data_IF_331773181868
#
_entry.id   IF_331773181868
#
_cell.length_a   1.000
_cell.length_b   1.000
_cell.length_c   1.000
_cell.angle_alpha   90.00
_cell.angle_beta   90.00
_cell.angle_gamma   90.00
#
_symmetry.space_group_name_H-M   'P 1'
#
loop_
_entity.id
_entity.type
_entity.pdbx_description
1 polymer ?
2 non-polymer ?
3 non-polymer ?
4 water ?
#
# COMPACT_ATOMS: atom_id res chain seq x y z
N UNK A 9 -2.54 -16.62 34.54
CA UNK A 9 -3.53 -15.79 33.85
C UNK A 9 -2.95 -14.44 33.44
N UNK A 10 -3.29 -14.01 32.24
CA UNK A 10 -2.67 -12.85 31.62
C UNK A 10 -3.71 -11.95 30.96
N UNK A 11 -3.37 -10.66 30.83
CA UNK A 11 -4.26 -9.70 30.25
C UNK A 11 -3.56 -9.11 29.02
N UNK A 12 -4.33 -8.90 27.95
CA UNK A 12 -3.84 -8.21 26.77
C UNK A 12 -4.67 -6.96 26.46
N UNK A 13 -4.00 -6.02 25.80
CA UNK A 13 -4.60 -4.80 25.29
C UNK A 13 -4.07 -4.56 23.88
N UNK A 14 -4.98 -4.33 22.94
CA UNK A 14 -4.61 -3.83 21.62
C UNK A 14 -5.06 -2.37 21.54
N UNK A 15 -4.10 -1.47 21.32
CA UNK A 15 -4.37 -0.06 21.30
C UNK A 15 -3.60 0.62 20.17
N UNK A 16 -4.04 1.82 19.82
CA UNK A 16 -3.25 2.65 18.92
C UNK A 16 -1.93 3.07 19.54
N UNK A 17 -0.87 3.06 18.73
CA UNK A 17 0.39 3.66 19.11
C UNK A 17 0.30 5.18 19.11
N UNK A 18 1.19 5.80 19.90
CA UNK A 18 1.31 7.25 19.94
C UNK A 18 2.79 7.59 19.81
N UNK A 19 3.14 8.89 19.75
CA UNK A 19 4.55 9.25 19.71
C UNK A 19 5.43 8.67 20.82
N UNK A 20 4.84 8.40 22.00
CA UNK A 20 5.59 7.82 23.09
C UNK A 20 6.06 6.39 22.81
N UNK A 21 5.46 5.74 21.78
CA UNK A 21 5.80 4.36 21.46
C UNK A 21 6.89 4.20 20.41
N UNK A 22 7.47 5.31 19.94
CA UNK A 22 8.48 5.23 18.91
C UNK A 22 9.65 4.30 19.22
N UNK A 23 10.23 4.30 20.45
CA UNK A 23 11.31 3.35 20.71
C UNK A 23 10.90 1.89 20.48
N UNK A 24 9.66 1.54 20.87
CA UNK A 24 9.21 0.17 20.74
C UNK A 24 8.99 -0.18 19.28
N UNK A 25 8.36 0.73 18.55
CA UNK A 25 8.16 0.52 17.12
C UNK A 25 9.49 0.33 16.41
N UNK A 26 10.45 1.18 16.74
CA UNK A 26 11.78 1.10 16.15
C UNK A 26 12.41 -0.28 16.36
N UNK A 27 12.37 -0.76 17.61
CA UNK A 27 12.94 -2.05 17.94
C UNK A 27 12.21 -3.21 17.30
N UNK A 28 10.88 -3.10 17.19
CA UNK A 28 10.09 -4.13 16.53
C UNK A 28 10.43 -4.20 15.05
N UNK A 29 10.53 -3.04 14.38
CA UNK A 29 10.90 -3.06 12.97
C UNK A 29 12.31 -3.62 12.80
N UNK A 30 13.22 -3.29 13.72
CA UNK A 30 14.55 -3.87 13.65
C UNK A 30 14.52 -5.39 13.75
N UNK A 31 13.72 -5.92 14.70
CA UNK A 31 13.58 -7.36 14.79
C UNK A 31 13.04 -7.98 13.49
N UNK A 32 12.08 -7.30 12.85
CA UNK A 32 11.56 -7.71 11.55
C UNK A 32 12.68 -7.77 10.51
N UNK A 33 13.56 -6.76 10.52
CA UNK A 33 14.64 -6.69 9.54
C UNK A 33 15.62 -7.84 9.76
N UNK A 34 15.88 -8.19 11.03
CA UNK A 34 16.74 -9.34 11.30
C UNK A 34 16.11 -10.63 10.76
N UNK A 35 14.84 -10.82 11.11
CA UNK A 35 14.10 -12.00 10.67
C UNK A 35 14.05 -12.14 9.14
N UNK A 36 13.83 -11.01 8.45
CA UNK A 36 13.70 -11.04 7.00
C UNK A 36 15.04 -10.98 6.26
N UNK A 37 16.17 -11.07 6.98
CA UNK A 37 17.49 -11.08 6.38
C UNK A 37 17.73 -9.80 5.60
N UNK A 38 17.34 -8.67 6.19
CA UNK A 38 17.39 -7.39 5.50
C UNK A 38 17.90 -6.25 6.37
N UNK A 39 18.79 -6.56 7.34
CA UNK A 39 19.33 -5.50 8.17
C UNK A 39 20.09 -4.46 7.36
N UNK A 40 20.64 -4.86 6.19
CA UNK A 40 21.37 -3.93 5.36
C UNK A 40 20.47 -2.81 4.85
N UNK A 41 19.16 -3.08 4.76
CA UNK A 41 18.22 -2.07 4.32
C UNK A 41 17.66 -1.22 5.45
N UNK A 42 17.87 -1.67 6.69
CA UNK A 42 17.26 -1.01 7.83
C UNK A 42 18.06 0.24 8.22
N UNK A 43 17.49 1.40 7.88
CA UNK A 43 18.07 2.69 8.15
C UNK A 43 17.14 3.55 9.00
N UNK A 44 15.99 2.98 9.38
CA UNK A 44 15.03 3.68 10.22
C UNK A 44 15.65 4.16 11.53
N UNK A 45 15.30 5.39 11.90
CA UNK A 45 15.68 5.96 13.18
C UNK A 45 14.43 6.33 13.97
N UNK A 46 14.59 6.45 15.29
CA UNK A 46 13.50 6.92 16.12
C UNK A 46 13.03 8.29 15.67
N UNK A 47 13.97 9.18 15.33
CA UNK A 47 13.61 10.51 14.89
C UNK A 47 12.82 10.46 13.57
N UNK A 48 13.21 9.58 12.65
CA UNK A 48 12.46 9.42 11.40
C UNK A 48 11.05 8.90 11.62
N UNK A 49 10.89 7.93 12.53
CA UNK A 49 9.58 7.42 12.85
C UNK A 49 8.72 8.50 13.50
N UNK A 50 9.32 9.25 14.43
CA UNK A 50 8.59 10.33 15.07
C UNK A 50 8.10 11.39 14.08
N UNK A 51 8.89 11.63 13.02
CA UNK A 51 8.60 12.66 12.05
C UNK A 51 7.50 12.24 11.06
N UNK A 52 7.32 10.92 10.85
CA UNK A 52 6.49 10.42 9.76
C UNK A 52 5.25 9.62 10.16
N UNK A 53 5.19 9.13 11.41
CA UNK A 53 4.11 8.21 11.75
C UNK A 53 2.80 8.84 12.23
N UNK A 54 2.82 10.11 12.68
CA UNK A 54 1.70 10.63 13.45
C UNK A 54 1.18 11.97 12.97
N UNK A 55 1.20 12.17 11.64
CA UNK A 55 0.80 13.43 11.03
C UNK A 55 -0.61 13.42 10.47
N UNK A 56 -1.36 12.34 10.71
CA UNK A 56 -2.75 12.24 10.28
C UNK A 56 -3.60 11.63 11.39
N UNK A 57 -4.93 11.77 11.29
CA UNK A 57 -5.87 11.04 12.13
C UNK A 57 -5.67 9.54 11.95
N UNK A 58 -5.82 8.71 13.01
CA UNK A 58 -5.68 7.27 12.84
C UNK A 58 -6.53 6.74 11.69
N UNK A 59 -5.97 5.78 10.94
CA UNK A 59 -6.65 5.04 9.89
C UNK A 59 -6.73 5.77 8.56
N UNK A 60 -6.39 7.07 8.53
CA UNK A 60 -6.40 7.84 7.30
C UNK A 60 -5.07 7.74 6.55
N UNK A 61 -4.02 7.38 7.28
CA UNK A 61 -2.69 7.18 6.74
C UNK A 61 -2.01 6.09 7.56
N UNK A 62 -0.68 6.08 7.66
CA UNK A 62 0.01 5.04 8.39
C UNK A 62 -0.51 5.00 9.84
N UNK A 63 -0.81 3.79 10.31
CA UNK A 63 -1.41 3.55 11.61
C UNK A 63 -0.73 2.34 12.22
N UNK A 64 -0.58 2.36 13.56
CA UNK A 64 0.04 1.25 14.28
C UNK A 64 -0.88 0.82 15.42
N UNK A 65 -1.19 -0.48 15.49
CA UNK A 65 -1.69 -1.07 16.74
C UNK A 65 -0.55 -1.77 17.44
N UNK A 66 -0.50 -1.58 18.78
CA UNK A 66 0.40 -2.33 19.63
C UNK A 66 -0.40 -3.33 20.45
N UNK A 67 0.21 -4.49 20.68
CA UNK A 67 -0.37 -5.48 21.57
C UNK A 67 0.50 -5.49 22.82
N UNK A 68 -0.15 -5.22 23.97
CA UNK A 68 0.50 -5.20 25.28
C UNK A 68 -0.01 -6.37 26.11
N UNK A 69 0.87 -6.87 27.00
CA UNK A 69 0.55 -7.94 27.93
C UNK A 69 0.89 -7.50 29.35
N UNK A 70 0.06 -7.92 30.33
CA UNK A 70 0.26 -7.61 31.74
C UNK A 70 -0.31 -8.75 32.57
N UNK A 71 0.28 -9.06 33.75
CA UNK A 71 -0.35 -9.98 34.71
C UNK A 71 -1.48 -9.36 35.52
N UNK A 72 -1.67 -8.04 35.38
CA UNK A 72 -2.72 -7.28 36.03
C UNK A 72 -3.71 -6.77 35.00
N UNK A 73 -5.00 -6.56 35.36
CA UNK A 73 -5.94 -5.89 34.45
C UNK A 73 -5.43 -4.51 34.06
N UNK A 74 -5.77 -4.10 32.85
CA UNK A 74 -5.51 -2.74 32.41
C UNK A 74 -6.60 -1.83 32.96
N UNK A 75 -6.37 -0.50 33.06
CA UNK A 75 -7.49 0.42 33.31
C UNK A 75 -8.56 0.21 32.24
N UNK A 76 -9.83 0.18 32.66
CA UNK A 76 -10.93 -0.02 31.74
C UNK A 76 -11.19 1.31 31.01
N UNK A 77 -11.64 1.22 29.75
CA UNK A 77 -11.92 2.40 28.95
C UNK A 77 -13.05 3.25 29.53
N UNK A 78 -13.98 2.61 30.26
CA UNK A 78 -15.11 3.26 30.90
C UNK A 78 -15.92 4.12 29.92
N UNK A 79 -15.56 5.41 29.76
CA UNK A 79 -16.09 6.24 28.69
C UNK A 79 -15.03 6.48 27.61
N UNK A 80 -15.42 6.29 26.35
CA UNK A 80 -14.51 6.46 25.22
C UNK A 80 -14.18 7.93 25.06
N UNK A 81 -12.99 8.23 24.54
CA UNK A 81 -12.69 9.58 24.08
C UNK A 81 -12.65 9.61 22.55
N UNK A 82 -12.41 8.44 21.96
CA UNK A 82 -12.09 8.34 20.55
C UNK A 82 -13.37 8.11 19.74
N UNK A 83 -13.53 8.77 18.58
CA UNK A 83 -14.72 8.52 17.75
C UNK A 83 -14.66 7.14 17.06
N UNK A 84 -13.44 6.67 16.79
CA UNK A 84 -13.21 5.59 15.85
C UNK A 84 -12.84 4.24 16.48
N UNK A 85 -12.16 4.28 17.63
CA UNK A 85 -11.44 3.11 18.12
C UNK A 85 -11.29 3.15 19.63
N UNK A 86 -11.69 2.03 20.26
CA UNK A 86 -11.47 1.80 21.67
C UNK A 86 -10.60 0.56 21.82
N UNK A 87 -9.57 0.55 22.70
CA UNK A 87 -8.73 -0.62 22.85
C UNK A 87 -9.51 -1.91 23.10
N UNK A 88 -8.98 -3.01 22.55
CA UNK A 88 -9.51 -4.33 22.81
C UNK A 88 -8.80 -4.94 24.01
N UNK A 89 -9.57 -5.43 24.99
CA UNK A 89 -9.04 -5.96 26.23
C UNK A 89 -9.50 -7.41 26.38
N UNK A 90 -8.55 -8.32 26.64
CA UNK A 90 -8.88 -9.73 26.76
C UNK A 90 -8.09 -10.38 27.89
N UNK A 91 -8.70 -11.42 28.49
CA UNK A 91 -8.10 -12.27 29.51
C UNK A 91 -7.74 -13.63 28.91
N UNK A 92 -6.62 -14.19 29.38
CA UNK A 92 -6.01 -15.37 28.77
C UNK A 92 -5.49 -16.30 29.85
N UNK A 93 -5.76 -17.60 29.68
CA UNK A 93 -5.02 -18.64 30.37
C UNK A 93 -3.98 -19.14 29.37
N UNK A 94 -2.70 -18.90 29.68
CA UNK A 94 -1.59 -19.45 28.91
C UNK A 94 -1.00 -20.62 29.70
N UNK A 95 -0.56 -21.64 28.97
CA UNK A 95 -0.12 -22.91 29.56
C UNK A 95 1.31 -22.90 30.09
N UNK A 96 2.01 -21.77 29.96
CA UNK A 96 3.45 -21.72 30.14
C UNK A 96 3.81 -20.34 30.68
N UNK A 97 4.68 -20.22 31.72
CA UNK A 97 5.25 -18.92 32.08
C UNK A 97 6.12 -18.37 30.95
N UNK A 98 6.20 -17.04 30.86
CA UNK A 98 6.89 -16.41 29.74
C UNK A 98 8.29 -15.98 30.17
N UNK A 99 9.30 -16.46 29.42
CA UNK A 99 10.68 -16.02 29.57
C UNK A 99 10.93 -14.98 28.49
N UNK A 100 11.08 -13.71 28.91
CA UNK A 100 11.24 -12.61 27.98
C UNK A 100 12.53 -11.87 28.33
N UNK A 101 13.67 -12.23 27.72
CA UNK A 101 14.94 -11.57 28.02
C UNK A 101 15.01 -10.10 27.59
N UNK A 102 14.10 -9.69 26.70
CA UNK A 102 14.09 -8.32 26.21
C UNK A 102 13.04 -7.46 26.89
N UNK A 103 12.45 -7.94 27.98
CA UNK A 103 11.32 -7.27 28.60
C UNK A 103 11.63 -5.79 28.87
N UNK A 104 12.82 -5.50 29.40
CA UNK A 104 13.17 -4.15 29.81
C UNK A 104 13.12 -3.12 28.67
N UNK A 105 13.33 -3.58 27.43
CA UNK A 105 13.31 -2.70 26.26
C UNK A 105 11.90 -2.41 25.75
N UNK A 106 10.90 -3.10 26.31
CA UNK A 106 9.54 -3.04 25.82
C UNK A 106 8.53 -2.65 26.89
N UNK A 107 8.98 -1.86 27.86
CA UNK A 107 8.11 -1.34 28.91
C UNK A 107 7.75 0.11 28.66
N UNK A 108 6.49 0.46 28.29
CA UNK A 108 6.12 1.87 28.14
C UNK A 108 6.37 2.72 29.38
N UNK A 109 6.28 2.09 30.56
CA UNK A 109 6.61 2.71 31.83
C UNK A 109 7.37 1.66 32.64
N UNK A 110 8.64 1.91 32.91
CA UNK A 110 9.46 0.92 33.59
C UNK A 110 8.98 0.59 35.00
N UNK A 111 8.08 1.41 35.57
CA UNK A 111 7.50 1.14 36.88
C UNK A 111 6.19 0.37 36.87
N UNK A 112 5.65 0.09 35.67
CA UNK A 112 4.44 -0.69 35.54
C UNK A 112 4.70 -2.00 34.80
N UNK A 113 3.89 -3.02 35.08
CA UNK A 113 4.09 -4.38 34.56
C UNK A 113 3.30 -4.61 33.28
N UNK A 114 3.52 -3.72 32.30
CA UNK A 114 2.87 -3.80 31.00
C UNK A 114 4.01 -3.85 29.99
N UNK A 115 3.96 -4.86 29.10
CA UNK A 115 5.02 -5.09 28.14
C UNK A 115 4.44 -5.07 26.74
N UNK A 116 5.12 -4.39 25.81
CA UNK A 116 4.79 -4.45 24.40
C UNK A 116 5.28 -5.78 23.83
N UNK A 117 4.35 -6.56 23.29
CA UNK A 117 4.62 -7.88 22.79
C UNK A 117 4.63 -8.03 21.27
N UNK A 118 3.93 -7.13 20.59
CA UNK A 118 3.85 -7.19 19.14
C UNK A 118 3.16 -5.95 18.58
N UNK A 119 3.10 -5.90 17.23
CA UNK A 119 2.48 -4.77 16.57
C UNK A 119 1.99 -5.11 15.16
N UNK A 120 1.16 -4.21 14.65
CA UNK A 120 0.79 -4.22 13.25
C UNK A 120 0.81 -2.77 12.78
N UNK A 121 1.46 -2.57 11.61
CA UNK A 121 1.59 -1.25 11.00
C UNK A 121 0.99 -1.36 9.60
N UNK A 122 0.03 -0.47 9.32
CA UNK A 122 -0.79 -0.59 8.13
C UNK A 122 -1.26 0.79 7.67
N UNK A 123 -1.80 0.83 6.45
CA UNK A 123 -2.28 2.08 5.88
C UNK A 123 -3.28 1.78 4.78
N UNK A 124 -4.06 2.79 4.33
CA UNK A 124 -4.99 2.56 3.24
C UNK A 124 -4.30 2.22 1.93
N UNK A 125 -4.89 1.27 1.19
CA UNK A 125 -4.44 1.01 -0.17
C UNK A 125 -5.70 1.11 -1.05
N UNK A 126 -5.60 0.60 -2.28
CA UNK A 126 -6.66 0.81 -3.26
C UNK A 126 -6.75 -0.36 -4.22
N UNK A 127 -7.52 -1.43 -3.92
CA UNK A 127 -7.77 -2.51 -4.85
C UNK A 127 -8.64 -1.99 -6.01
N UNK A 128 -7.94 -1.63 -7.08
CA UNK A 128 -8.58 -0.92 -8.19
C UNK A 128 -9.68 -1.73 -8.86
N UNK A 129 -9.58 -3.06 -8.87
CA UNK A 129 -10.60 -3.87 -9.52
C UNK A 129 -11.91 -3.88 -8.73
N UNK A 130 -11.83 -3.45 -7.46
CA UNK A 130 -13.02 -3.27 -6.63
C UNK A 130 -13.55 -1.83 -6.57
N UNK A 131 -12.72 -0.87 -6.95
CA UNK A 131 -13.00 0.55 -6.79
C UNK A 131 -13.40 0.92 -5.37
N UNK A 132 -12.59 0.44 -4.43
CA UNK A 132 -12.84 0.67 -3.01
C UNK A 132 -11.49 0.84 -2.33
N UNK A 133 -11.43 1.55 -1.20
CA UNK A 133 -10.23 1.53 -0.37
C UNK A 133 -10.07 0.16 0.29
N UNK A 134 -8.82 -0.16 0.59
CA UNK A 134 -8.47 -1.35 1.34
C UNK A 134 -7.47 -0.94 2.41
N UNK A 135 -6.91 -1.94 3.09
CA UNK A 135 -5.71 -1.73 3.86
C UNK A 135 -4.57 -2.62 3.36
N UNK A 136 -3.35 -2.10 3.49
CA UNK A 136 -2.14 -2.88 3.31
C UNK A 136 -1.46 -3.00 4.69
N UNK A 137 -1.08 -4.23 5.05
CA UNK A 137 -0.30 -4.45 6.25
C UNK A 137 1.18 -4.47 5.85
N UNK A 138 1.90 -3.49 6.37
CA UNK A 138 3.32 -3.34 6.13
C UNK A 138 4.13 -4.21 7.10
N UNK A 139 3.71 -4.25 8.38
CA UNK A 139 4.35 -5.10 9.37
C UNK A 139 3.30 -5.77 10.23
N UNK A 140 3.50 -7.08 10.49
CA UNK A 140 2.74 -7.73 11.55
C UNK A 140 3.75 -8.66 12.21
N UNK A 141 3.85 -8.56 13.54
CA UNK A 141 4.95 -9.21 14.23
C UNK A 141 4.64 -9.39 15.72
N UNK A 142 4.92 -10.60 16.22
CA UNK A 142 4.88 -10.89 17.64
C UNK A 142 6.32 -11.22 18.02
N UNK A 143 6.79 -10.64 19.13
CA UNK A 143 8.09 -11.03 19.64
C UNK A 143 8.08 -12.50 20.08
N UNK A 144 9.24 -13.15 19.92
CA UNK A 144 9.35 -14.58 20.09
C UNK A 144 8.75 -15.12 21.38
N UNK A 145 8.96 -14.50 22.57
CA UNK A 145 8.45 -15.08 23.80
C UNK A 145 6.94 -15.19 23.86
N UNK A 146 6.23 -14.43 23.02
CA UNK A 146 4.79 -14.31 23.07
C UNK A 146 4.04 -15.00 21.94
N UNK A 147 4.74 -15.80 21.14
CA UNK A 147 4.12 -16.48 20.00
C UNK A 147 3.35 -17.74 20.43
N UNK A 148 2.44 -18.18 19.56
CA UNK A 148 1.69 -19.42 19.73
C UNK A 148 0.80 -19.40 20.96
N UNK A 149 0.26 -18.23 21.27
CA UNK A 149 -0.69 -18.07 22.40
C UNK A 149 -1.96 -17.36 21.90
N UNK A 150 -2.11 -17.16 20.59
CA UNK A 150 -3.29 -16.52 20.02
C UNK A 150 -3.21 -14.99 19.88
N UNK A 151 -2.04 -14.40 20.21
CA UNK A 151 -1.93 -12.95 20.16
C UNK A 151 -1.83 -12.40 18.74
N UNK A 152 -1.07 -13.08 17.88
CA UNK A 152 -0.99 -12.65 16.49
C UNK A 152 -2.36 -12.64 15.84
N UNK A 153 -3.15 -13.69 16.11
CA UNK A 153 -4.53 -13.74 15.65
C UNK A 153 -5.30 -12.49 16.06
N UNK A 154 -5.13 -12.03 17.31
CA UNK A 154 -5.81 -10.83 17.74
C UNK A 154 -5.38 -9.57 17.00
N UNK A 155 -4.08 -9.43 16.71
CA UNK A 155 -3.61 -8.27 15.96
C UNK A 155 -4.23 -8.21 14.57
N UNK A 156 -4.24 -9.35 13.89
CA UNK A 156 -4.82 -9.41 12.56
C UNK A 156 -6.33 -9.17 12.63
N UNK A 157 -6.97 -9.75 13.63
CA UNK A 157 -8.40 -9.53 13.82
C UNK A 157 -8.73 -8.06 14.07
N UNK A 158 -7.90 -7.36 14.85
CA UNK A 158 -8.15 -5.94 15.08
C UNK A 158 -8.16 -5.15 13.77
N UNK A 159 -7.21 -5.46 12.86
CA UNK A 159 -7.19 -4.77 11.57
C UNK A 159 -8.46 -5.08 10.78
N UNK A 160 -8.85 -6.36 10.74
CA UNK A 160 -10.06 -6.75 10.04
C UNK A 160 -11.30 -6.05 10.59
N UNK A 161 -11.41 -5.94 11.93
CA UNK A 161 -12.56 -5.30 12.53
C UNK A 161 -12.63 -3.81 12.17
N UNK A 162 -11.47 -3.15 12.17
CA UNK A 162 -11.46 -1.75 11.77
C UNK A 162 -11.78 -1.60 10.29
N UNK A 163 -11.30 -2.56 9.48
CA UNK A 163 -11.60 -2.56 8.06
C UNK A 163 -13.10 -2.60 7.82
N UNK A 164 -13.80 -3.48 8.55
CA UNK A 164 -15.23 -3.59 8.37
C UNK A 164 -15.94 -2.29 8.77
N UNK A 165 -15.52 -1.69 9.87
CA UNK A 165 -16.08 -0.40 10.28
C UNK A 165 -15.97 0.67 9.19
N UNK A 166 -14.86 0.66 8.46
CA UNK A 166 -14.54 1.71 7.50
C UNK A 166 -14.90 1.36 6.06
N UNK A 167 -15.53 0.19 5.85
CA UNK A 167 -15.97 -0.21 4.52
C UNK A 167 -14.85 -0.67 3.57
N UNK A 168 -13.72 -1.08 4.16
CA UNK A 168 -12.58 -1.60 3.41
C UNK A 168 -12.93 -2.89 2.70
N UNK A 169 -12.47 -3.04 1.45
CA UNK A 169 -12.88 -4.16 0.62
C UNK A 169 -11.90 -5.33 0.56
N UNK A 170 -10.68 -5.14 1.07
CA UNK A 170 -9.63 -6.13 0.95
C UNK A 170 -8.49 -5.70 1.85
N UNK A 171 -7.75 -6.68 2.39
CA UNK A 171 -6.48 -6.40 3.04
C UNK A 171 -5.40 -7.25 2.34
N UNK A 172 -4.26 -6.60 2.06
CA UNK A 172 -3.12 -7.29 1.48
C UNK A 172 -1.85 -7.02 2.25
N UNK A 173 -0.86 -7.91 2.03
CA UNK A 173 0.49 -7.77 2.53
C UNK A 173 1.37 -8.68 1.69
N UNK A 174 2.67 -8.70 1.98
CA UNK A 174 3.57 -9.63 1.32
C UNK A 174 4.37 -10.45 2.32
N UNK A 175 4.97 -11.53 1.82
CA UNK A 175 5.74 -12.45 2.62
C UNK A 175 6.89 -13.00 1.79
N UNK A 176 8.02 -13.28 2.41
CA UNK A 176 9.10 -14.00 1.75
C UNK A 176 8.66 -15.46 1.66
N UNK A 177 8.83 -16.11 0.51
CA UNK A 177 8.27 -17.44 0.33
C UNK A 177 8.90 -18.47 1.26
N UNK A 178 10.10 -18.18 1.77
CA UNK A 178 10.84 -19.04 2.69
C UNK A 178 10.42 -18.88 4.15
N UNK A 179 9.51 -17.93 4.44
CA UNK A 179 9.03 -17.69 5.79
C UNK A 179 7.87 -18.65 6.12
N UNK A 180 8.21 -19.92 6.34
CA UNK A 180 7.20 -20.96 6.41
C UNK A 180 6.26 -20.76 7.62
N UNK A 181 6.83 -20.36 8.76
CA UNK A 181 5.99 -20.20 9.94
C UNK A 181 4.96 -19.10 9.74
N UNK A 182 5.40 -17.97 9.17
CA UNK A 182 4.48 -16.88 8.92
C UNK A 182 3.40 -17.26 7.90
N UNK A 183 3.82 -17.94 6.83
CA UNK A 183 2.88 -18.41 5.83
C UNK A 183 1.82 -19.32 6.45
N UNK A 184 2.27 -20.24 7.32
CA UNK A 184 1.32 -21.13 7.98
C UNK A 184 0.30 -20.33 8.80
N UNK A 185 0.78 -19.33 9.54
CA UNK A 185 -0.14 -18.47 10.30
C UNK A 185 -1.13 -17.77 9.37
N UNK A 186 -0.63 -17.16 8.28
CA UNK A 186 -1.52 -16.42 7.40
C UNK A 186 -2.60 -17.33 6.81
N UNK A 187 -2.19 -18.52 6.39
CA UNK A 187 -3.13 -19.48 5.81
C UNK A 187 -4.15 -19.95 6.83
N UNK A 188 -3.71 -20.17 8.07
CA UNK A 188 -4.64 -20.59 9.12
C UNK A 188 -5.59 -19.47 9.51
N UNK A 189 -5.25 -18.22 9.20
CA UNK A 189 -6.15 -17.10 9.39
C UNK A 189 -7.11 -16.89 8.23
N UNK A 190 -6.99 -17.69 7.16
CA UNK A 190 -7.87 -17.56 6.02
C UNK A 190 -7.34 -16.73 4.85
N UNK A 191 -6.08 -16.29 4.94
CA UNK A 191 -5.47 -15.57 3.82
C UNK A 191 -5.11 -16.52 2.69
N UNK A 192 -5.11 -15.97 1.48
CA UNK A 192 -4.53 -16.68 0.34
C UNK A 192 -3.12 -16.13 0.14
N UNK A 193 -2.16 -17.04 -0.07
CA UNK A 193 -0.79 -16.70 -0.41
C UNK A 193 -0.63 -17.10 -1.88
N UNK A 194 -0.45 -16.08 -2.74
CA UNK A 194 -0.40 -16.31 -4.18
C UNK A 194 0.96 -16.79 -4.63
N UNK A 195 0.96 -17.67 -5.64
CA UNK A 195 2.19 -18.11 -6.26
C UNK A 195 2.75 -17.13 -7.30
N UNK A 196 1.87 -16.39 -8.00
CA UNK A 196 2.24 -15.79 -9.27
C UNK A 196 2.72 -14.34 -9.18
N UNK A 197 2.37 -13.61 -8.12
CA UNK A 197 2.73 -12.21 -8.05
C UNK A 197 4.15 -12.02 -7.53
N UNK A 198 4.84 -11.02 -8.10
CA UNK A 198 6.19 -10.65 -7.71
C UNK A 198 6.25 -9.17 -7.40
N UNK A 199 7.08 -8.83 -6.42
CA UNK A 199 7.28 -7.45 -6.00
C UNK A 199 8.27 -6.75 -6.94
N UNK A 200 7.95 -5.50 -7.25
CA UNK A 200 8.79 -4.61 -8.03
C UNK A 200 9.12 -3.37 -7.22
N UNK A 201 10.33 -2.83 -7.36
CA UNK A 201 10.77 -1.73 -6.54
C UNK A 201 11.68 -0.76 -7.30
N UNK A 202 11.40 0.53 -7.13
CA UNK A 202 12.38 1.59 -7.41
C UNK A 202 12.91 2.11 -6.08
N UNK A 203 14.18 1.88 -5.83
CA UNK A 203 14.85 2.41 -4.66
C UNK A 203 14.99 3.93 -4.76
N UNK A 204 15.42 4.58 -3.68
CA UNK A 204 15.71 5.99 -3.69
C UNK A 204 16.71 6.35 -4.78
N UNK A 205 17.75 5.53 -4.95
CA UNK A 205 18.73 5.78 -5.99
C UNK A 205 18.12 5.64 -7.38
N UNK A 206 17.26 4.65 -7.56
CA UNK A 206 16.61 4.47 -8.86
C UNK A 206 15.70 5.64 -9.18
N UNK A 207 15.02 6.18 -8.16
CA UNK A 207 14.17 7.34 -8.33
C UNK A 207 15.00 8.55 -8.74
N UNK A 208 16.14 8.75 -8.08
CA UNK A 208 17.04 9.84 -8.42
C UNK A 208 17.51 9.75 -9.86
N UNK A 209 17.80 8.53 -10.33
CA UNK A 209 18.29 8.34 -11.70
C UNK A 209 17.20 8.74 -12.70
N UNK A 210 15.95 8.35 -12.45
CA UNK A 210 14.86 8.77 -13.31
C UNK A 210 14.66 10.28 -13.27
N UNK A 211 14.81 10.90 -12.09
CA UNK A 211 14.58 12.36 -11.92
C UNK A 211 15.62 13.16 -12.71
N UNK A 212 16.76 12.55 -12.97
CA UNK A 212 17.86 13.24 -13.71
C UNK A 212 17.65 13.10 -15.22
N UNK A 213 16.68 12.33 -15.68
CA UNK A 213 16.37 12.19 -17.12
C UNK A 213 15.97 13.56 -17.68
N UNK A 214 16.47 13.86 -18.88
CA UNK A 214 16.16 15.16 -19.54
C UNK A 214 14.70 15.17 -20.01
N UNK B 9 4.50 14.93 -35.90
CA UNK B 9 4.70 15.34 -34.51
C UNK B 9 3.46 15.04 -33.67
N UNK B 10 3.70 14.52 -32.46
CA UNK B 10 2.64 14.32 -31.48
C UNK B 10 3.04 14.99 -30.18
N UNK B 11 2.01 15.38 -29.42
CA UNK B 11 2.17 16.06 -28.16
C UNK B 11 1.52 15.20 -27.08
N UNK B 12 2.14 15.18 -25.90
CA UNK B 12 1.55 14.49 -24.75
C UNK B 12 1.47 15.44 -23.55
N UNK B 13 0.53 15.10 -22.66
CA UNK B 13 0.34 15.79 -21.40
C UNK B 13 0.03 14.74 -20.34
N UNK B 14 0.74 14.81 -19.20
CA UNK B 14 0.42 14.01 -18.03
C UNK B 14 -0.16 14.96 -16.99
N UNK B 15 -1.40 14.70 -16.59
CA UNK B 15 -2.10 15.58 -15.66
C UNK B 15 -2.83 14.76 -14.60
N UNK B 16 -3.21 15.44 -13.51
CA UNK B 16 -4.09 14.82 -12.56
C UNK B 16 -5.48 14.56 -13.13
N UNK B 17 -6.05 13.41 -12.77
CA UNK B 17 -7.45 13.14 -13.03
C UNK B 17 -8.35 13.98 -12.13
N UNK B 18 -9.57 14.22 -12.62
CA UNK B 18 -10.63 14.88 -11.87
C UNK B 18 -11.89 14.04 -11.97
N UNK B 19 -12.98 14.35 -11.25
CA UNK B 19 -14.18 13.55 -11.32
C UNK B 19 -14.75 13.28 -12.72
N UNK B 20 -14.56 14.21 -13.65
CA UNK B 20 -15.08 13.96 -15.00
C UNK B 20 -14.31 12.89 -15.76
N UNK B 21 -13.13 12.49 -15.24
CA UNK B 21 -12.36 11.42 -15.86
C UNK B 21 -12.74 10.01 -15.44
N UNK B 22 -13.73 9.87 -14.55
CA UNK B 22 -14.10 8.54 -14.08
C UNK B 22 -14.44 7.54 -15.18
N UNK B 23 -15.18 7.91 -16.26
CA UNK B 23 -15.43 6.94 -17.33
C UNK B 23 -14.15 6.38 -17.93
N UNK B 24 -13.13 7.22 -18.11
CA UNK B 24 -11.88 6.78 -18.71
C UNK B 24 -11.13 5.87 -17.77
N UNK B 25 -11.08 6.25 -16.48
CA UNK B 25 -10.40 5.44 -15.48
C UNK B 25 -11.06 4.06 -15.40
N UNK B 26 -12.41 4.04 -15.40
CA UNK B 26 -13.14 2.78 -15.34
C UNK B 26 -12.76 1.86 -16.50
N UNK B 27 -12.77 2.42 -17.72
CA UNK B 27 -12.43 1.63 -18.89
C UNK B 27 -10.98 1.16 -18.91
N UNK B 28 -10.07 1.99 -18.40
CA UNK B 28 -8.67 1.61 -18.31
C UNK B 28 -8.47 0.47 -17.31
N UNK B 29 -9.14 0.53 -16.16
CA UNK B 29 -9.02 -0.56 -15.20
C UNK B 29 -9.61 -1.84 -15.79
N UNK B 30 -10.74 -1.71 -16.51
CA UNK B 30 -11.31 -2.85 -17.19
C UNK B 30 -10.33 -3.49 -18.18
N UNK B 31 -9.67 -2.64 -19.00
CA UNK B 31 -8.65 -3.17 -19.89
C UNK B 31 -7.52 -3.90 -19.16
N UNK B 32 -7.11 -3.38 -17.99
CA UNK B 32 -6.11 -4.03 -17.15
C UNK B 32 -6.60 -5.40 -16.72
N UNK B 33 -7.88 -5.51 -16.34
CA UNK B 33 -8.44 -6.78 -15.88
C UNK B 33 -8.47 -7.79 -17.03
N UNK B 34 -8.78 -7.32 -18.24
CA UNK B 34 -8.75 -8.18 -19.41
C UNK B 34 -7.32 -8.69 -19.64
N UNK B 35 -6.36 -7.76 -19.63
CA UNK B 35 -4.96 -8.09 -19.84
C UNK B 35 -4.43 -9.09 -18.81
N UNK B 36 -4.79 -8.88 -17.53
CA UNK B 36 -4.29 -9.72 -16.45
C UNK B 36 -5.04 -11.05 -16.34
N UNK B 37 -6.04 -11.28 -17.22
CA UNK B 37 -6.90 -12.46 -17.19
C UNK B 37 -7.55 -12.63 -15.81
N UNK B 38 -8.07 -11.50 -15.32
CA UNK B 38 -8.70 -11.44 -14.02
C UNK B 38 -10.01 -10.67 -14.07
N UNK B 39 -10.75 -10.82 -15.17
CA UNK B 39 -12.03 -10.16 -15.29
C UNK B 39 -13.00 -10.65 -14.22
N UNK B 40 -12.81 -11.88 -13.72
CA UNK B 40 -13.70 -12.38 -12.69
C UNK B 40 -13.58 -11.57 -11.39
N UNK B 41 -12.44 -10.90 -11.20
CA UNK B 41 -12.25 -10.02 -10.05
C UNK B 41 -12.71 -8.58 -10.30
N UNK B 42 -13.03 -8.25 -11.55
CA UNK B 42 -13.33 -6.87 -11.90
C UNK B 42 -14.79 -6.59 -11.64
N UNK B 43 -15.06 -5.86 -10.55
CA UNK B 43 -16.40 -5.44 -10.18
C UNK B 43 -16.47 -3.93 -9.94
N UNK B 44 -15.44 -3.20 -10.35
CA UNK B 44 -15.46 -1.75 -10.22
C UNK B 44 -16.60 -1.12 -11.04
N UNK B 45 -17.24 -0.11 -10.47
CA UNK B 45 -18.25 0.68 -11.18
C UNK B 45 -17.81 2.14 -11.24
N UNK B 46 -18.37 2.88 -12.20
CA UNK B 46 -18.13 4.31 -12.25
C UNK B 46 -18.58 4.98 -10.97
N UNK B 47 -19.74 4.54 -10.45
CA UNK B 47 -20.24 5.01 -9.18
C UNK B 47 -19.22 4.85 -8.03
N UNK B 48 -18.64 3.64 -7.95
CA UNK B 48 -17.69 3.33 -6.90
C UNK B 48 -16.43 4.20 -7.02
N UNK B 49 -15.95 4.36 -8.26
CA UNK B 49 -14.76 5.18 -8.48
C UNK B 49 -15.04 6.63 -8.11
N UNK B 50 -16.20 7.14 -8.49
CA UNK B 50 -16.54 8.51 -8.18
C UNK B 50 -16.59 8.76 -6.67
N UNK B 51 -17.05 7.77 -5.91
CA UNK B 51 -17.22 7.94 -4.47
C UNK B 51 -15.93 7.75 -3.67
N UNK B 52 -14.90 7.15 -4.28
CA UNK B 52 -13.69 6.77 -3.57
C UNK B 52 -12.40 7.46 -4.00
N UNK B 53 -12.35 7.99 -5.24
CA UNK B 53 -11.09 8.50 -5.75
C UNK B 53 -10.74 9.94 -5.37
N UNK B 54 -11.73 10.74 -4.93
CA UNK B 54 -11.54 12.18 -4.84
C UNK B 54 -11.92 12.79 -3.51
N UNK B 55 -11.67 12.05 -2.42
CA UNK B 55 -12.01 12.53 -1.08
C UNK B 55 -10.86 13.19 -0.33
N UNK B 56 -9.66 13.17 -0.94
CA UNK B 56 -8.48 13.79 -0.36
C UNK B 56 -7.70 14.59 -1.40
N UNK B 57 -6.78 15.42 -0.94
CA UNK B 57 -5.92 16.18 -1.82
C UNK B 57 -5.06 15.22 -2.64
N UNK B 58 -4.65 15.60 -3.87
CA UNK B 58 -3.68 14.78 -4.60
C UNK B 58 -2.44 14.47 -3.77
N UNK B 59 -1.98 13.22 -3.89
CA UNK B 59 -0.75 12.71 -3.28
C UNK B 59 -0.87 12.39 -1.79
N UNK B 60 -1.98 12.77 -1.15
CA UNK B 60 -2.25 12.41 0.23
C UNK B 60 -2.89 11.03 0.39
N UNK B 61 -3.55 10.61 -0.69
CA UNK B 61 -4.28 9.36 -0.76
C UNK B 61 -4.30 8.94 -2.24
N UNK B 62 -5.24 8.10 -2.65
CA UNK B 62 -5.26 7.62 -4.02
C UNK B 62 -5.25 8.79 -5.00
N UNK B 63 -4.36 8.67 -6.01
CA UNK B 63 -4.07 9.72 -6.97
C UNK B 63 -3.94 9.08 -8.35
N UNK B 64 -4.42 9.79 -9.37
CA UNK B 64 -4.36 9.28 -10.74
C UNK B 64 -3.73 10.33 -11.65
N UNK B 65 -2.71 9.90 -12.39
CA UNK B 65 -2.26 10.68 -13.55
C UNK B 65 -2.82 10.05 -14.81
N UNK B 66 -3.30 10.90 -15.73
CA UNK B 66 -3.69 10.46 -17.05
C UNK B 66 -2.66 10.97 -18.06
N UNK B 67 -2.36 10.11 -19.05
CA UNK B 67 -1.55 10.54 -20.18
C UNK B 67 -2.48 10.74 -21.39
N UNK B 68 -2.43 11.97 -21.91
CA UNK B 68 -3.22 12.37 -23.06
C UNK B 68 -2.29 12.66 -24.24
N UNK B 69 -2.78 12.34 -25.44
CA UNK B 69 -2.05 12.56 -26.68
C UNK B 69 -2.89 13.39 -27.64
N UNK B 70 -2.20 14.28 -28.37
CA UNK B 70 -2.83 15.17 -29.33
C UNK B 70 -1.89 15.45 -30.49
N UNK B 71 -2.39 15.66 -31.73
CA UNK B 71 -1.55 16.16 -32.81
C UNK B 71 -1.26 17.67 -32.73
N UNK B 72 -1.91 18.35 -31.79
CA UNK B 72 -1.76 19.77 -31.54
C UNK B 72 -1.13 20.03 -30.18
N UNK B 73 -0.39 21.14 -29.99
CA UNK B 73 0.09 21.53 -28.67
C UNK B 73 -1.07 21.68 -27.69
N UNK B 74 -0.77 21.44 -26.42
CA UNK B 74 -1.73 21.68 -25.36
C UNK B 74 -1.64 23.16 -25.01
N UNK B 75 -2.72 23.76 -24.44
CA UNK B 75 -2.62 25.12 -23.92
C UNK B 75 -1.46 25.19 -22.93
N UNK B 76 -0.67 26.27 -23.00
CA UNK B 76 0.39 26.50 -22.02
C UNK B 76 -0.05 26.04 -20.64
N UNK B 77 0.89 25.46 -19.88
CA UNK B 77 0.58 24.99 -18.54
C UNK B 77 0.49 26.19 -17.61
N UNK B 84 1.96 22.53 -6.14
CA UNK B 84 2.41 21.15 -5.91
C UNK B 84 2.58 20.34 -7.18
N UNK B 85 1.71 20.56 -8.17
CA UNK B 85 1.79 19.82 -9.43
C UNK B 85 1.39 20.66 -10.64
N UNK B 86 2.26 20.66 -11.66
CA UNK B 86 1.98 21.24 -12.96
C UNK B 86 2.05 20.10 -13.98
N UNK B 87 1.11 20.01 -14.95
CA UNK B 87 1.18 18.93 -15.94
C UNK B 87 2.53 18.86 -16.63
N UNK B 88 2.95 17.63 -16.93
CA UNK B 88 4.16 17.38 -17.71
C UNK B 88 3.80 17.36 -19.19
N UNK B 89 4.53 18.16 -19.98
CA UNK B 89 4.31 18.28 -21.41
C UNK B 89 5.53 17.76 -22.18
N UNK B 90 5.27 17.01 -23.25
CA UNK B 90 6.34 16.46 -24.07
C UNK B 90 5.91 16.45 -25.53
N UNK B 91 6.88 16.41 -26.44
CA UNK B 91 6.61 16.24 -27.87
C UNK B 91 7.69 15.41 -28.56
N UNK B 92 7.27 14.57 -29.52
CA UNK B 92 8.20 13.90 -30.42
C UNK B 92 7.48 13.46 -31.70
N UNK B 93 8.28 12.98 -32.66
CA UNK B 93 7.77 12.56 -33.95
C UNK B 93 7.52 11.07 -33.92
N UNK B 94 6.24 10.68 -33.96
CA UNK B 94 5.85 9.27 -33.98
C UNK B 94 6.08 8.74 -35.38
N UNK B 95 6.57 7.49 -35.44
CA UNK B 95 7.09 6.91 -36.67
C UNK B 95 6.01 6.86 -37.74
N UNK B 96 4.83 6.39 -37.33
CA UNK B 96 3.72 6.13 -38.24
C UNK B 96 2.40 6.39 -37.53
N UNK B 97 1.31 6.71 -38.27
CA UNK B 97 0.05 7.14 -37.65
C UNK B 97 -0.57 6.06 -36.78
N UNK B 98 -1.36 6.49 -35.80
CA UNK B 98 -1.91 5.59 -34.81
C UNK B 98 -3.34 5.20 -35.18
N UNK B 99 -3.60 3.89 -35.22
CA UNK B 99 -4.94 3.35 -35.37
C UNK B 99 -5.49 3.00 -33.98
N UNK B 100 -6.48 3.78 -33.54
CA UNK B 100 -7.08 3.60 -32.23
C UNK B 100 -8.58 3.35 -32.38
N UNK B 101 -9.03 2.09 -32.41
CA UNK B 101 -10.44 1.77 -32.60
C UNK B 101 -11.34 2.21 -31.45
N UNK B 102 -10.75 2.46 -30.28
CA UNK B 102 -11.52 2.85 -29.11
C UNK B 102 -11.47 4.35 -28.83
N UNK B 103 -10.94 5.11 -29.78
CA UNK B 103 -10.71 6.54 -29.58
C UNK B 103 -11.92 7.27 -29.02
N UNK B 104 -13.12 6.97 -29.55
CA UNK B 104 -14.31 7.71 -29.16
C UNK B 104 -14.69 7.56 -27.69
N UNK B 105 -14.23 6.50 -27.05
CA UNK B 105 -14.48 6.28 -25.62
C UNK B 105 -13.46 6.99 -24.73
N UNK B 106 -12.43 7.60 -25.32
CA UNK B 106 -11.32 8.16 -24.55
C UNK B 106 -11.08 9.63 -24.85
N UNK B 107 -12.15 10.36 -25.20
CA UNK B 107 -12.06 11.78 -25.47
C UNK B 107 -12.67 12.59 -24.32
N UNK B 108 -11.87 13.30 -23.50
CA UNK B 108 -12.47 14.14 -22.45
C UNK B 108 -13.36 15.25 -23.00
N UNK B 109 -13.07 15.70 -24.23
CA UNK B 109 -13.92 16.61 -24.99
C UNK B 109 -14.12 15.97 -26.37
N UNK B 110 -15.34 15.52 -26.62
CA UNK B 110 -15.62 14.76 -27.83
C UNK B 110 -15.35 15.52 -29.12
N UNK B 111 -15.25 16.85 -29.02
CA UNK B 111 -15.02 17.68 -30.19
C UNK B 111 -13.59 18.22 -30.30
N UNK B 112 -12.68 17.75 -29.43
CA UNK B 112 -11.30 18.17 -29.48
C UNK B 112 -10.42 16.93 -29.64
N UNK B 113 -9.28 17.08 -30.32
CA UNK B 113 -8.39 15.98 -30.65
C UNK B 113 -7.37 15.68 -29.54
N UNK B 114 -7.87 15.37 -28.34
CA UNK B 114 -7.07 14.98 -27.19
C UNK B 114 -7.63 13.65 -26.71
N UNK B 115 -6.78 12.63 -26.65
CA UNK B 115 -7.20 11.27 -26.37
C UNK B 115 -6.45 10.77 -25.15
N UNK B 116 -7.20 10.15 -24.20
CA UNK B 116 -6.57 9.49 -23.08
C UNK B 116 -5.97 8.19 -23.54
N UNK B 117 -4.65 8.05 -23.38
CA UNK B 117 -3.90 6.91 -23.88
C UNK B 117 -3.42 5.95 -22.79
N UNK B 118 -3.33 6.42 -21.54
CA UNK B 118 -2.85 5.58 -20.46
C UNK B 118 -3.04 6.28 -19.13
N UNK B 119 -2.66 5.57 -18.06
CA UNK B 119 -2.79 6.14 -16.73
C UNK B 119 -1.87 5.46 -15.73
N UNK B 120 -1.72 6.12 -14.56
CA UNK B 120 -1.10 5.51 -13.40
C UNK B 120 -1.93 5.91 -12.20
N UNK B 121 -2.26 4.91 -11.36
CA UNK B 121 -3.05 5.08 -10.14
C UNK B 121 -2.18 4.60 -8.99
N UNK B 122 -1.96 5.49 -8.02
CA UNK B 122 -0.98 5.24 -6.97
C UNK B 122 -1.43 5.94 -5.67
N UNK B 123 -0.75 5.60 -4.57
CA UNK B 123 -1.07 6.19 -3.28
C UNK B 123 0.14 6.08 -2.38
N UNK B 124 0.16 6.82 -1.26
CA UNK B 124 1.25 6.69 -0.29
C UNK B 124 1.32 5.31 0.33
N UNK B 125 2.54 4.81 0.52
CA UNK B 125 2.74 3.60 1.29
C UNK B 125 3.79 3.94 2.34
N UNK B 126 4.37 2.93 2.99
CA UNK B 126 5.24 3.18 4.13
C UNK B 126 6.30 2.10 4.21
N UNK B 127 7.45 2.25 3.52
CA UNK B 127 8.57 1.33 3.65
C UNK B 127 9.16 1.44 5.06
N UNK B 128 8.73 0.52 5.92
CA UNK B 128 8.97 0.66 7.34
C UNK B 128 10.46 0.62 7.68
N UNK B 129 11.26 -0.09 6.87
CA UNK B 129 12.69 -0.17 7.15
C UNK B 129 13.41 1.15 6.86
N UNK B 130 12.72 2.06 6.14
CA UNK B 130 13.22 3.39 5.88
C UNK B 130 12.64 4.48 6.79
N UNK B 131 11.53 4.14 7.47
CA UNK B 131 10.81 5.10 8.28
C UNK B 131 10.45 6.38 7.53
N UNK B 132 9.93 6.21 6.33
CA UNK B 132 9.39 7.36 5.62
C UNK B 132 8.36 6.87 4.62
N UNK B 133 7.56 7.81 4.12
CA UNK B 133 6.52 7.48 3.17
C UNK B 133 7.15 7.16 1.82
N UNK B 134 6.44 6.30 1.09
CA UNK B 134 6.76 6.02 -0.30
C UNK B 134 5.51 6.13 -1.13
N UNK B 135 5.58 5.64 -2.37
CA UNK B 135 4.36 5.40 -3.13
C UNK B 135 4.26 3.93 -3.52
N UNK B 136 3.02 3.45 -3.62
CA UNK B 136 2.70 2.18 -4.27
C UNK B 136 1.94 2.51 -5.56
N UNK B 137 2.36 1.87 -6.66
CA UNK B 137 1.63 1.97 -7.91
C UNK B 137 0.70 0.78 -8.02
N UNK B 138 -0.61 1.07 -7.98
CA UNK B 138 -1.64 0.07 -8.12
C UNK B 138 -1.88 -0.30 -9.58
N UNK B 139 -1.91 0.71 -10.46
CA UNK B 139 -2.07 0.49 -11.89
C UNK B 139 -1.13 1.37 -12.67
N UNK B 140 -0.47 0.79 -13.68
CA UNK B 140 0.25 1.56 -14.68
C UNK B 140 -0.04 0.88 -16.01
N UNK B 141 -0.57 1.63 -16.98
CA UNK B 141 -1.11 1.00 -18.18
C UNK B 141 -1.14 1.97 -19.35
N UNK B 142 -0.70 1.47 -20.51
CA UNK B 142 -0.87 2.17 -21.77
C UNK B 142 -1.83 1.35 -22.64
N UNK B 143 -2.82 2.00 -23.23
CA UNK B 143 -3.68 1.30 -24.18
C UNK B 143 -2.87 0.82 -25.38
N UNK B 144 -3.27 -0.33 -25.92
CA UNK B 144 -2.49 -1.04 -26.92
C UNK B 144 -2.04 -0.15 -28.09
N UNK B 145 -2.89 0.73 -28.68
CA UNK B 145 -2.45 1.51 -29.83
C UNK B 145 -1.26 2.43 -29.58
N UNK B 146 -1.01 2.74 -28.29
CA UNK B 146 0.00 3.70 -27.90
C UNK B 146 1.24 3.12 -27.24
N UNK B 147 1.40 1.79 -27.29
CA UNK B 147 2.56 1.14 -26.67
C UNK B 147 3.81 1.22 -27.54
N UNK B 148 4.96 1.02 -26.90
CA UNK B 148 6.25 0.98 -27.59
C UNK B 148 6.59 2.29 -28.30
N UNK B 149 6.13 3.40 -27.73
CA UNK B 149 6.41 4.74 -28.24
C UNK B 149 7.03 5.65 -27.18
N UNK B 150 7.39 5.08 -26.02
CA UNK B 150 8.02 5.85 -24.97
C UNK B 150 7.06 6.44 -23.94
N UNK B 151 5.75 6.22 -24.08
CA UNK B 151 4.78 6.86 -23.20
C UNK B 151 4.71 6.23 -21.83
N UNK B 152 4.85 4.90 -21.74
CA UNK B 152 4.93 4.27 -20.43
C UNK B 152 6.11 4.81 -19.62
N UNK B 153 7.25 4.97 -20.28
CA UNK B 153 8.40 5.60 -19.66
C UNK B 153 8.06 6.98 -19.12
N UNK B 154 7.30 7.77 -19.89
CA UNK B 154 6.90 9.09 -19.40
C UNK B 154 5.99 9.03 -18.17
N UNK B 155 5.04 8.08 -18.14
CA UNK B 155 4.16 7.92 -17.00
C UNK B 155 4.95 7.59 -15.75
N UNK B 156 5.86 6.61 -15.85
CA UNK B 156 6.62 6.21 -14.68
C UNK B 156 7.58 7.33 -14.28
N UNK B 157 8.16 8.03 -15.27
CA UNK B 157 8.98 9.20 -14.97
C UNK B 157 8.22 10.26 -14.19
N UNK B 158 6.95 10.52 -14.56
CA UNK B 158 6.17 11.53 -13.85
C UNK B 158 5.99 11.15 -12.37
N UNK B 159 5.72 9.88 -12.12
CA UNK B 159 5.57 9.43 -10.74
C UNK B 159 6.88 9.57 -9.98
N UNK B 160 7.99 9.15 -10.61
CA UNK B 160 9.29 9.24 -9.97
C UNK B 160 9.67 10.69 -9.69
N UNK B 161 9.39 11.61 -10.62
CA UNK B 161 9.74 13.00 -10.40
C UNK B 161 8.93 13.60 -9.25
N UNK B 162 7.63 13.26 -9.19
CA UNK B 162 6.82 13.74 -8.09
C UNK B 162 7.27 13.11 -6.77
N UNK B 163 7.66 11.83 -6.79
CA UNK B 163 8.22 11.18 -5.62
C UNK B 163 9.42 11.96 -5.08
N UNK B 164 10.37 12.28 -5.95
CA UNK B 164 11.56 12.96 -5.50
C UNK B 164 11.22 14.34 -4.94
N UNK B 165 10.33 15.06 -5.62
CA UNK B 165 9.88 16.36 -5.14
C UNK B 165 9.32 16.31 -3.72
N UNK B 166 8.59 15.24 -3.41
CA UNK B 166 7.90 15.11 -2.13
C UNK B 166 8.69 14.35 -1.07
N UNK B 167 9.92 13.94 -1.39
CA UNK B 167 10.74 13.23 -0.42
C UNK B 167 10.38 11.76 -0.21
N UNK B 168 9.65 11.17 -1.16
CA UNK B 168 9.31 9.75 -1.14
C UNK B 168 10.57 8.88 -1.18
N UNK B 169 10.59 7.81 -0.37
CA UNK B 169 11.79 7.02 -0.21
C UNK B 169 11.96 5.86 -1.20
N UNK B 170 10.85 5.40 -1.77
CA UNK B 170 10.79 4.16 -2.51
C UNK B 170 9.43 4.12 -3.22
N UNK B 171 9.38 3.46 -4.38
CA UNK B 171 8.13 3.16 -5.05
C UNK B 171 8.10 1.65 -5.30
N UNK B 172 6.94 1.05 -5.03
CA UNK B 172 6.73 -0.37 -5.22
C UNK B 172 5.44 -0.63 -5.99
N UNK B 173 5.39 -1.82 -6.59
CA UNK B 173 4.20 -2.36 -7.23
C UNK B 173 4.39 -3.86 -7.39
N UNK B 174 3.42 -4.56 -8.00
CA UNK B 174 3.55 -5.98 -8.28
C UNK B 174 3.33 -6.28 -9.75
N UNK B 175 3.77 -7.47 -10.15
CA UNK B 175 3.65 -7.96 -11.51
C UNK B 175 3.43 -9.47 -11.50
N UNK B 176 2.74 -10.01 -12.52
CA UNK B 176 2.63 -11.44 -12.69
C UNK B 176 3.93 -12.01 -13.23
N UNK B 177 4.36 -13.16 -12.69
CA UNK B 177 5.68 -13.69 -12.95
C UNK B 177 5.98 -13.95 -14.43
N UNK B 178 4.92 -14.31 -15.19
CA UNK B 178 5.11 -14.67 -16.58
C UNK B 178 4.88 -13.49 -17.51
N UNK B 179 4.59 -12.30 -16.96
CA UNK B 179 4.46 -11.10 -17.77
C UNK B 179 5.84 -10.53 -18.12
N UNK B 180 6.53 -11.24 -19.02
CA UNK B 180 7.93 -10.95 -19.30
C UNK B 180 8.08 -9.57 -19.93
N UNK B 181 7.11 -9.14 -20.74
CA UNK B 181 7.27 -7.86 -21.40
C UNK B 181 7.19 -6.70 -20.41
N UNK B 182 6.27 -6.79 -19.45
CA UNK B 182 6.20 -5.77 -18.41
C UNK B 182 7.44 -5.79 -17.53
N UNK B 183 7.88 -7.00 -17.17
CA UNK B 183 9.10 -7.15 -16.39
C UNK B 183 10.28 -6.49 -17.09
N UNK B 184 10.41 -6.72 -18.41
CA UNK B 184 11.47 -6.09 -19.15
C UNK B 184 11.40 -4.57 -19.10
N UNK B 185 10.19 -4.02 -19.26
CA UNK B 185 10.03 -2.58 -19.14
C UNK B 185 10.45 -2.08 -17.76
N UNK B 186 9.95 -2.75 -16.70
CA UNK B 186 10.28 -2.31 -15.35
C UNK B 186 11.78 -2.34 -15.11
N UNK B 187 12.44 -3.41 -15.54
CA UNK B 187 13.88 -3.53 -15.37
C UNK B 187 14.65 -2.48 -16.17
N UNK B 188 14.17 -2.15 -17.37
CA UNK B 188 14.78 -1.10 -18.18
C UNK B 188 14.69 0.25 -17.49
N UNK B 189 13.63 0.44 -16.67
CA UNK B 189 13.45 1.67 -15.94
C UNK B 189 14.19 1.68 -14.59
N UNK B 190 14.97 0.63 -14.32
CA UNK B 190 15.79 0.57 -13.11
C UNK B 190 15.13 -0.11 -11.91
N UNK B 191 13.96 -0.72 -12.12
CA UNK B 191 13.30 -1.43 -11.04
C UNK B 191 13.96 -2.79 -10.84
N UNK B 192 13.92 -3.25 -9.58
CA UNK B 192 14.23 -4.63 -9.29
C UNK B 192 12.90 -5.39 -9.25
N UNK B 193 12.87 -6.56 -9.89
CA UNK B 193 11.74 -7.48 -9.84
C UNK B 193 12.23 -8.68 -9.02
N UNK B 194 11.67 -8.86 -7.83
CA UNK B 194 12.16 -9.85 -6.89
C UNK B 194 11.57 -11.23 -7.15
N UNK B 195 12.38 -12.25 -6.87
CA UNK B 195 11.90 -13.63 -6.91
C UNK B 195 11.22 -14.10 -5.63
N UNK B 196 11.58 -13.52 -4.46
CA UNK B 196 11.32 -14.14 -3.17
C UNK B 196 10.02 -13.69 -2.50
N UNK B 197 9.44 -12.55 -2.88
CA UNK B 197 8.22 -12.08 -2.27
C UNK B 197 6.96 -12.66 -2.91
N UNK B 198 5.92 -12.86 -2.09
CA UNK B 198 4.62 -13.36 -2.51
C UNK B 198 3.54 -12.48 -1.90
N UNK B 199 2.45 -12.32 -2.63
CA UNK B 199 1.31 -11.52 -2.21
C UNK B 199 0.38 -12.37 -1.33
N UNK B 200 -0.12 -11.74 -0.27
CA UNK B 200 -1.10 -12.35 0.63
C UNK B 200 -2.37 -11.49 0.62
N UNK B 201 -3.54 -12.14 0.77
CA UNK B 201 -4.79 -11.43 0.69
C UNK B 201 -5.89 -11.98 1.59
N UNK B 202 -6.63 -11.05 2.23
CA UNK B 202 -7.95 -11.32 2.80
C UNK B 202 -8.99 -10.56 1.99
N UNK B 203 -10.00 -11.29 1.51
CA UNK B 203 -11.09 -10.70 0.75
C UNK B 203 -12.07 -10.00 1.66
N UNK B 204 -12.98 -9.22 1.07
CA UNK B 204 -13.99 -8.52 1.85
C UNK B 204 -14.88 -9.47 2.63
N UNK B 205 -15.23 -10.61 2.03
CA UNK B 205 -16.06 -11.58 2.73
C UNK B 205 -15.32 -12.17 3.93
N UNK B 206 -14.02 -12.43 3.74
CA UNK B 206 -13.18 -12.95 4.81
C UNK B 206 -13.12 -11.96 5.96
N UNK B 207 -13.04 -10.67 5.66
CA UNK B 207 -12.98 -9.66 6.70
C UNK B 207 -14.26 -9.63 7.52
N UNK B 208 -15.41 -9.71 6.83
CA UNK B 208 -16.70 -9.73 7.49
C UNK B 208 -16.78 -10.90 8.46
N UNK B 209 -16.29 -12.06 8.04
CA UNK B 209 -16.36 -13.25 8.88
C UNK B 209 -15.44 -13.12 10.08
N UNK B 210 -14.21 -12.65 9.88
CA UNK B 210 -13.29 -12.43 11.00
C UNK B 210 -13.86 -11.46 12.01
N UNK B 211 -14.64 -10.47 11.55
CA UNK B 211 -15.24 -9.47 12.42
C UNK B 211 -16.31 -10.01 13.36
N UNK B 212 -16.74 -11.25 13.13
CA UNK B 212 -17.68 -11.88 14.05
C UNK B 212 -17.06 -12.15 15.42
N UNK B 213 -15.73 -12.13 15.53
CA UNK B 213 -15.09 -12.29 16.84
C UNK B 213 -15.29 -10.99 17.62
N UNK B 214 -15.97 -11.08 18.77
CA UNK B 214 -16.25 -9.91 19.58
C UNK B 214 -15.09 -9.77 20.56
N UNK B 215 -14.11 -8.93 20.23
CA UNK B 215 -13.05 -8.61 21.16
C UNK B 215 -13.26 -7.18 21.62
#
# INVERSE_FOLDING_TARGET
>A
GPLGSTGHRMFSRIRLATPTDVPFIHKLIHQMAVFERLTHLFVATESGLASTLFNSRPFQAVTVFLLEISPSPFPTTHDASSPDFTPFLETHKVDLPIEDPDREKFLPDKLNDVVVAGFVLFFPNYPSFLAKQGFYIEDIFMREPYRRKGFGKLLLTAVAKQAVKLGVGRVEWIVIDWNVNAINFYEQMGAQVFKEWRLCRLTGDALQAIDKLNI
>B
GPLGSTGHRMFSRIRLATPTDVPFIHKLIHQMAVFERLTHLFVATESGLASTLFNSRPFQAVTVFLLEISPSPFPTTHDASSPDFTPFLETHKVDLPIEDPDREKFLPDKLNDVVVAGFVLFFPNYPSFLAKQGFYIEDIFMREPYRRKGFGKLLLTAVAKQAVKLGVGRVEWIVIDWNVNAINFYEQMGAQVFKEWRLCRLTGDALQAIDKLNI
#
